data_IF_631696946929
#
_entry.id   IF_631696946929
#
_cell.length_a   1.000
_cell.length_b   1.000
_cell.length_c   1.000
_cell.angle_alpha   90.00
_cell.angle_beta   90.00
_cell.angle_gamma   90.00
#
_symmetry.space_group_name_H-M   'P 1'
#
loop_
_entity.id
_entity.type
_entity.pdbx_description
1 polymer ?
#
# COMPACT_ATOMS: atom_id res chain seq x y z
N UNK A 1 9.69 20.05 22.20
CA UNK A 1 10.66 20.74 21.16
C UNK A 1 12.15 20.09 21.82
N UNK A 2 12.25 20.28 23.02
CA UNK A 2 13.93 19.84 23.38
C UNK A 2 14.44 18.31 22.68
N UNK A 3 13.93 17.42 22.51
CA UNK A 3 14.16 16.09 22.04
C UNK A 3 14.60 16.03 20.40
N UNK A 4 13.62 16.82 19.61
CA UNK A 4 13.70 17.67 18.31
C UNK A 4 14.96 18.01 18.10
N UNK A 5 15.41 19.10 18.88
CA UNK A 5 16.93 20.14 18.90
C UNK A 5 17.72 19.08 19.29
N UNK A 6 17.68 18.46 20.30
CA UNK A 6 18.29 17.46 20.59
C UNK A 6 19.15 16.08 19.02
N UNK A 7 18.04 15.18 18.41
CA UNK A 7 18.13 14.76 17.44
C UNK A 7 18.20 15.58 16.41
N UNK A 8 18.22 16.66 16.16
CA UNK A 8 18.69 17.49 15.10
C UNK A 8 20.29 18.24 15.10
N UNK A 9 20.92 18.24 16.59
CA UNK A 9 21.88 18.75 17.01
C UNK A 9 22.99 17.43 16.73
N UNK A 10 22.23 16.42 17.05
CA UNK A 10 23.03 14.58 16.86
C UNK A 10 23.39 14.37 15.49
N UNK A 11 22.70 14.90 14.87
CA UNK A 11 22.52 14.38 13.48
C UNK A 11 21.77 13.36 13.13
N UNK A 12 20.75 12.68 14.10
CA UNK A 12 19.94 12.09 13.70
C UNK A 12 18.58 12.19 12.68
N UNK A 13 18.30 10.90 12.11
CA UNK A 13 17.16 10.79 11.58
C UNK A 13 16.24 10.60 12.47
N UNK A 14 15.13 11.19 12.26
CA UNK A 14 13.79 11.04 13.32
C UNK A 14 12.37 10.99 12.68
N UNK A 15 11.39 10.42 13.10
CA UNK A 15 9.96 10.30 12.94
C UNK A 15 9.23 11.33 13.65
N UNK A 16 8.60 11.90 13.78
CA UNK A 16 7.81 12.72 14.71
C UNK A 16 6.32 12.81 14.05
N UNK A 17 5.47 12.43 14.65
CA UNK A 17 3.71 12.58 14.39
C UNK A 17 3.26 13.26 15.38
N UNK A 18 1.93 14.09 15.10
CA UNK A 18 1.57 15.44 15.48
C UNK A 18 0.25 15.15 14.79
N UNK A 19 -1.51 15.75 16.15
CA UNK A 19 -2.12 15.73 15.23
C UNK A 19 -2.19 17.52 15.46
N UNK A 20 -1.86 18.58 15.17
CA UNK A 20 -1.96 19.66 15.11
C UNK A 20 -1.06 20.08 14.32
N UNK A 21 -0.13 19.84 13.53
CA UNK A 21 1.19 19.89 12.56
C UNK A 21 1.96 21.85 12.92
N UNK A 22 1.81 21.37 14.52
CA UNK A 22 2.53 23.09 15.14
C UNK A 22 3.96 22.38 14.94
N UNK A 23 4.64 20.75 15.37
CA UNK A 23 5.53 20.54 15.52
C UNK A 23 6.19 20.65 13.94
N UNK A 24 5.70 20.36 13.14
CA UNK A 24 6.23 20.59 11.64
C UNK A 24 6.17 22.26 11.11
N UNK A 25 5.40 23.19 11.82
CA UNK A 25 5.42 24.33 11.51
C UNK A 25 6.34 24.75 12.13
N UNK A 26 6.21 24.95 12.93
CA UNK A 26 7.74 25.53 14.13
C UNK A 26 9.32 24.48 13.95
N UNK A 27 8.94 23.56 13.77
CA UNK A 27 10.50 22.83 13.66
C UNK A 27 11.03 22.23 12.05
N UNK A 28 10.16 22.62 11.59
CA UNK A 28 10.22 21.75 9.63
C UNK A 28 11.56 22.48 9.53
N UNK A 29 11.40 23.92 9.44
CA UNK A 29 12.33 25.03 8.65
C UNK A 29 13.52 25.05 9.31
N UNK A 30 13.64 25.19 10.36
CA UNK A 30 14.89 25.14 11.84
C UNK A 30 15.46 23.37 11.24
N UNK A 31 14.98 22.16 10.86
CA UNK A 31 15.71 20.83 10.68
C UNK A 31 16.37 21.19 9.34
N UNK A 32 15.42 21.44 8.37
CA UNK A 32 15.79 22.15 6.82
C UNK A 32 17.04 22.96 6.83
N UNK A 33 17.18 24.04 6.81
CA UNK A 33 17.88 25.64 6.66
C UNK A 33 19.00 25.39 7.57
N UNK A 34 18.91 25.25 9.36
CA UNK A 34 19.73 25.36 10.04
C UNK A 34 20.80 23.89 10.40
N UNK A 35 20.09 23.33 10.60
CA UNK A 35 20.72 21.51 10.29
C UNK A 35 21.17 20.19 9.30
N UNK A 36 20.78 21.47 7.75
CA UNK A 36 20.75 20.35 6.62
C UNK A 36 20.14 19.22 6.50
N UNK A 37 18.48 19.13 6.74
CA UNK A 37 17.95 17.89 7.23
C UNK A 37 17.14 17.64 6.02
N UNK A 38 16.98 16.29 5.29
CA UNK A 38 15.86 16.11 4.31
C UNK A 38 14.49 15.90 5.08
N UNK A 39 14.06 16.87 5.12
CA UNK A 39 12.38 16.97 5.47
C UNK A 39 11.59 16.48 4.57
N UNK A 40 10.77 15.64 5.15
CA UNK A 40 9.64 15.18 4.14
C UNK A 40 7.83 15.13 5.48
N UNK A 41 7.16 15.70 4.73
CA UNK A 41 5.56 15.67 5.63
C UNK A 41 5.09 15.16 4.90
N UNK A 42 3.66 14.05 5.66
CA UNK A 42 2.89 13.65 5.12
C UNK A 42 1.34 13.95 6.39
N UNK A 43 0.55 14.91 5.11
CA UNK A 43 -0.05 15.64 6.19
C UNK A 43 -0.86 14.72 5.39
N UNK A 44 -1.80 13.73 6.82
CA UNK A 44 -3.44 13.08 6.32
C UNK A 44 -4.55 14.52 6.68
N UNK A 45 -4.26 15.60 7.75
CA UNK A 45 -5.13 16.53 7.62
C UNK A 45 -5.46 17.17 6.11
N UNK A 46 -4.15 17.51 5.59
CA UNK A 46 -4.81 18.25 4.10
C UNK A 46 -3.58 17.67 2.93
N UNK A 47 -4.57 16.50 2.89
CA UNK A 47 -3.56 15.81 1.77
C UNK A 47 -2.89 16.36 0.62
N UNK A 48 -3.56 17.71 0.17
CA UNK A 48 -3.03 18.09 -0.66
C UNK A 48 -1.57 18.90 -0.65
N UNK A 49 -1.49 18.85 0.92
CA UNK A 49 -0.13 19.63 0.94
C UNK A 49 0.70 18.67 1.42
N UNK A 50 0.72 17.60 1.58
CA UNK A 50 1.61 16.49 1.78
C UNK A 50 2.34 16.09 0.49
N UNK A 51 3.70 15.46 0.79
CA UNK A 51 4.24 15.36 -0.03
C UNK A 51 3.82 13.74 -0.39
N UNK A 52 3.95 12.71 -1.44
CA UNK A 52 3.80 11.84 -2.11
C UNK A 52 4.59 10.49 -1.64
N UNK A 53 3.22 9.35 -1.02
CA UNK A 53 3.12 8.50 -0.70
C UNK A 53 2.68 7.84 -1.72
N UNK A 54 3.07 6.91 -1.95
CA UNK A 54 2.38 5.99 -2.86
C UNK A 54 2.70 4.43 -1.79
N UNK A 55 1.70 4.09 -2.11
CA UNK A 55 1.95 2.99 -0.74
C UNK A 55 1.94 1.47 -1.13
N UNK A 56 2.32 1.57 -2.40
CA UNK A 56 2.80 0.30 -3.43
C UNK A 56 4.40 0.41 -4.03
N UNK A 57 4.64 1.57 -3.30
CA UNK A 57 6.27 1.94 -3.79
C UNK A 57 6.74 0.72 -3.48
N UNK A 58 6.90 0.18 -2.43
CA UNK A 58 8.23 -1.11 -2.40
C UNK A 58 7.74 -2.16 -2.97
N UNK A 59 6.41 -2.91 -3.46
CA UNK A 59 6.00 -3.44 -4.07
C UNK A 59 6.55 -3.47 -5.77
N UNK A 60 6.68 -1.82 -5.89
CA UNK A 60 6.84 -1.50 -7.85
C UNK A 60 8.17 -1.95 -7.37
N UNK A 61 8.69 -1.25 -7.01
CA UNK A 61 10.58 -1.04 -6.60
C UNK A 61 11.29 -2.37 -6.95
N UNK A 62 10.55 -3.58 -5.89
CA UNK A 62 11.18 -4.95 -5.86
C UNK A 62 10.54 -5.67 -7.19
N UNK A 63 9.80 -5.46 -7.65
CA UNK A 63 9.25 -5.65 -9.25
C UNK A 63 9.90 -5.56 -10.38
N UNK A 64 10.15 -4.13 -10.34
CA UNK A 64 10.98 -3.44 -11.35
C UNK A 64 12.47 -4.02 -11.35
N UNK A 65 13.04 -4.17 -10.24
CA UNK A 65 14.13 -5.27 -10.28
C UNK A 65 14.11 -6.39 -11.09
N UNK A 66 13.33 -6.84 -10.17
CA UNK A 66 12.68 -8.36 -10.95
C UNK A 66 12.68 -8.42 -12.81
N UNK A 67 11.92 -7.13 -12.75
CA UNK A 67 11.44 -7.26 -14.46
C UNK A 67 12.99 -7.28 -15.13
N UNK A 68 13.49 -5.93 -14.76
CA UNK A 68 15.09 -5.93 -14.94
C UNK A 68 15.77 -6.88 -15.03
N UNK A 69 16.00 -7.76 -13.94
CA UNK A 69 16.64 -9.25 -14.14
C UNK A 69 15.75 -10.48 -13.39
N UNK A 70 15.59 -10.82 -14.47
CA UNK A 70 14.48 -12.25 -13.94
C UNK A 70 15.00 -13.38 -12.86
N UNK A 71 16.39 -13.29 -12.77
CA UNK A 71 17.12 -14.25 -12.36
C UNK A 71 17.38 -13.53 -10.77
N UNK A 72 16.55 -12.53 -10.41
CA UNK A 72 16.71 -11.73 -9.09
C UNK A 72 15.27 -12.51 -8.27
N UNK A 73 15.49 -13.39 -8.28
CA UNK A 73 14.44 -14.07 -7.40
C UNK A 73 14.37 -13.76 -5.89
N UNK A 74 15.23 -13.26 -5.20
CA UNK A 74 15.29 -12.25 -3.75
C UNK A 74 14.35 -10.96 -4.27
N UNK A 75 14.51 -9.99 -5.30
CA UNK A 75 13.43 -9.41 -5.55
C UNK A 75 12.03 -9.68 -5.90
N UNK A 76 11.65 -10.97 -6.34
CA UNK A 76 10.26 -10.99 -6.98
C UNK A 76 9.91 -11.49 -5.48
N UNK A 77 10.26 -12.11 -4.27
CA UNK A 77 10.01 -12.50 -2.82
C UNK A 77 9.71 -11.40 -1.95
N UNK A 78 10.61 -10.71 -2.69
CA UNK A 78 10.63 -9.04 -1.77
C UNK A 78 9.03 -8.57 -1.92
N UNK A 79 8.82 -8.40 -3.77
CA UNK A 79 7.48 -7.78 -4.12
C UNK A 79 6.38 -8.44 -3.96
N UNK A 80 6.18 -10.08 -3.46
CA UNK A 80 5.53 -10.71 -3.27
C UNK A 80 4.96 -10.29 -1.73
N UNK A 81 6.41 -10.31 -0.85
CA UNK A 81 5.89 -10.10 0.53
C UNK A 81 5.06 -8.60 0.50
N UNK A 82 5.70 -7.51 0.07
CA UNK A 82 5.28 -6.71 0.53
C UNK A 82 3.74 -6.62 -0.10
N UNK A 83 3.37 -7.48 -1.06
CA UNK A 83 2.15 -7.13 -1.91
C UNK A 83 1.08 -7.34 -0.53
N UNK A 84 1.69 -8.83 0.20
CA UNK A 84 0.88 -9.72 1.24
C UNK A 84 1.21 -8.89 2.37
N UNK A 85 1.93 -8.00 2.82
CA UNK A 85 2.10 -6.68 3.68
C UNK A 85 0.61 -5.88 3.58
N UNK A 86 1.04 -5.33 2.47
CA UNK A 86 0.19 -4.52 2.26
C UNK A 86 -2.06 -4.56 2.01
N UNK A 87 -1.92 -5.61 1.48
CA UNK A 87 -3.07 -6.34 1.25
C UNK A 87 -3.69 -6.68 2.85
N UNK A 88 -2.62 -7.27 4.07
CA UNK A 88 -2.98 -7.66 5.17
C UNK A 88 -3.34 -6.34 5.62
N UNK A 89 -2.83 -5.30 5.96
CA UNK A 89 -3.11 -4.19 6.17
C UNK A 89 -4.26 -3.58 6.35
N UNK A 90 -4.34 -3.42 4.93
CA UNK A 90 -5.65 -2.84 4.01
C UNK A 90 -6.90 -3.79 4.76
N UNK A 91 -6.55 -4.84 4.67
CA UNK A 91 -7.82 -5.96 5.54
C UNK A 91 -7.75 -5.95 6.44
N UNK A 92 -7.17 -5.53 7.70
CA UNK A 92 -7.08 -4.99 9.10
C UNK A 92 -7.78 -3.60 9.04
N UNK A 93 -8.20 -3.00 8.62
CA UNK A 93 -8.48 -1.73 8.75
C UNK A 93 -9.98 -1.99 9.55
N UNK A 94 -10.05 -1.39 10.33
CA UNK A 94 -11.52 -1.92 11.38
C UNK A 94 -11.69 -3.28 12.05
N UNK A 95 -10.55 -3.84 12.14
CA UNK A 95 -10.15 -4.65 13.19
C UNK A 95 -11.07 -5.95 12.69
N UNK A 96 -11.29 -6.21 11.54
CA UNK A 96 -11.42 -7.47 10.71
C UNK A 96 -10.81 -8.72 10.89
N UNK A 97 -9.84 -9.01 11.15
CA UNK A 97 -9.05 -10.05 11.39
C UNK A 97 -9.17 -10.56 12.95
N UNK A 98 -9.74 -9.82 13.72
CA UNK A 98 -10.04 -10.38 14.96
C UNK A 98 -11.34 -11.21 14.81
N UNK A 99 -12.09 -10.73 13.89
CA UNK A 99 -13.31 -11.30 13.88
C UNK A 99 -13.00 -13.20 14.14
N UNK A 100 -13.51 -13.81 14.83
CA UNK A 100 -13.52 -15.43 14.88
C UNK A 100 -14.85 -16.08 14.22
N UNK A 101 -14.86 -16.87 13.32
CA UNK A 101 -15.81 -17.96 12.76
C UNK A 101 -16.26 -17.21 11.16
N UNK A 102 -17.75 -17.41 10.49
CA UNK A 102 -18.04 -17.51 8.99
C UNK A 102 -17.41 -16.24 8.28
N UNK A 103 -17.22 -15.41 8.93
CA UNK A 103 -16.64 -13.98 8.15
C UNK A 103 -15.29 -13.68 8.39
N UNK A 104 -14.19 -14.59 8.85
CA UNK A 104 -12.93 -15.03 9.00
C UNK A 104 -12.46 -15.13 7.37
N UNK A 105 -13.32 -16.36 7.26
CA UNK A 105 -12.80 -16.40 5.69
C UNK A 105 -13.11 -15.57 4.55
N UNK A 106 -13.98 -14.55 4.82
CA UNK A 106 -14.20 -13.65 3.56
C UNK A 106 -12.97 -12.74 3.64
N UNK A 107 -12.77 -12.57 5.01
CA UNK A 107 -11.53 -11.38 4.85
C UNK A 107 -9.85 -12.29 4.58
N UNK A 108 -9.82 -13.09 4.67
CA UNK A 108 -8.81 -14.11 4.46
C UNK A 108 -8.78 -14.02 3.43
N UNK A 109 -9.37 -14.61 2.06
CA UNK A 109 -9.96 -14.63 0.69
C UNK A 109 -9.76 -13.09 0.47
N UNK A 110 -10.41 -12.44 0.86
CA UNK A 110 -10.19 -10.96 0.57
C UNK A 110 -8.83 -10.20 0.58
N UNK A 111 -7.83 -10.85 1.59
CA UNK A 111 -6.14 -10.49 1.69
C UNK A 111 -5.73 -10.98 0.36
N UNK A 112 -6.25 -12.41 -0.06
CA UNK A 112 -4.99 -12.99 -1.03
C UNK A 112 -5.53 -12.75 -2.59
N UNK A 113 -6.68 -12.07 -2.56
CA UNK A 113 -7.42 -11.46 -3.74
C UNK A 113 -6.24 -10.19 -4.03
N UNK A 114 -6.31 -9.07 -2.47
CA UNK A 114 -6.02 -8.07 -2.98
C UNK A 114 -4.50 -8.28 -3.15
N UNK A 115 -4.08 -8.76 -2.84
CA UNK A 115 -2.37 -9.11 -2.28
C UNK A 115 -2.26 -9.62 -4.14
N UNK A 116 -3.22 -10.75 -4.69
CA UNK A 116 -3.07 -11.07 -6.14
C UNK A 116 -2.93 -9.82 -6.88
N UNK A 117 -4.16 -8.78 -6.99
CA UNK A 117 -4.16 -7.36 -7.92
C UNK A 117 -3.26 -6.90 -7.50
N UNK A 118 -2.91 -6.45 -6.32
CA UNK A 118 -1.45 -5.49 -6.10
C UNK A 118 -0.58 -6.22 -7.15
N UNK A 119 0.03 -7.33 -7.32
CA UNK A 119 1.06 -7.77 -7.90
C UNK A 119 0.96 -7.68 -9.05
N UNK A 120 -0.51 -8.35 -9.68
CA UNK A 120 -1.21 -8.06 -11.41
C UNK A 120 -0.38 -6.76 -12.01
N UNK A 121 -1.00 -5.61 -10.96
CA UNK A 121 -0.44 -4.27 -11.22
C UNK A 121 0.69 -3.54 -11.39
N UNK A 122 1.78 -4.27 -10.34
CA UNK A 122 2.94 -4.07 -10.13
C UNK A 122 3.46 -5.18 -11.22
N UNK A 123 2.79 -5.86 -11.71
CA UNK A 123 4.15 -6.64 -13.03
C UNK A 123 3.23 -6.50 -14.51
N UNK A 124 2.24 -5.92 -14.89
CA UNK A 124 1.73 -5.54 -15.78
C UNK A 124 1.26 -4.05 -15.97
N UNK A 125 0.84 -3.15 -14.65
CA UNK A 125 0.40 -1.91 -15.27
C UNK A 125 1.42 -1.30 -15.38
N UNK A 126 0.85 0.04 -15.89
CA UNK A 126 1.79 0.98 -16.60
C UNK A 126 2.59 1.79 -15.53
N UNK A 127 3.69 2.63 -15.36
CA UNK A 127 4.42 2.76 -14.17
C UNK A 127 3.81 4.24 -12.93
N UNK A 128 2.80 4.75 -13.90
CA UNK A 128 1.98 5.86 -14.02
C UNK A 128 0.36 5.55 -12.85
N UNK A 129 0.41 4.16 -13.28
CA UNK A 129 -1.31 3.37 -12.78
C UNK A 129 -0.90 2.56 -11.61
N UNK A 130 0.74 2.33 -11.33
CA UNK A 130 0.72 1.59 -10.16
C UNK A 130 0.42 1.89 -8.84
N UNK A 131 -0.85 2.31 -8.39
CA UNK A 131 -0.70 3.10 -6.96
C UNK A 131 -2.41 2.21 -6.81
N UNK A 132 -2.88 2.58 -5.48
CA UNK A 132 -3.80 1.93 -4.91
C UNK A 132 -5.31 2.16 -5.47
N UNK A 133 -5.28 3.34 -5.52
CA UNK A 133 -6.71 3.68 -6.68
C UNK A 133 -6.83 2.97 -7.88
N UNK A 134 -5.90 2.66 -8.65
CA UNK A 134 -6.05 1.38 -10.18
C UNK A 134 -6.16 0.13 -9.17
N UNK A 135 -5.74 -0.34 -7.87
CA UNK A 135 -6.20 -1.54 -7.91
C UNK A 135 -7.49 -1.23 -7.24
N UNK A 136 -8.18 -0.35 -6.61
CA UNK A 136 -9.54 -0.44 -6.63
C UNK A 136 -10.39 -0.10 -7.82
N UNK A 137 -10.00 0.40 -9.17
CA UNK A 137 -10.78 0.29 -9.89
C UNK A 137 -10.39 -0.97 -11.01
N UNK A 138 -9.33 -1.56 -10.53
CA UNK A 138 -8.97 -3.38 -11.55
C UNK A 138 -10.17 -3.99 -10.69
N UNK A 139 -10.20 -3.89 -9.63
CA UNK A 139 -11.38 -5.06 -8.95
C UNK A 139 -12.42 -4.84 -9.00
N UNK A 140 -12.86 -3.20 -9.35
CA UNK A 140 -14.02 -2.91 -9.75
C UNK A 140 -14.91 -3.51 -11.14
N UNK A 141 -13.44 -3.38 -12.13
CA UNK A 141 -13.51 -3.71 -13.50
C UNK A 141 -13.75 -5.19 -13.68
N UNK A 142 -12.86 -6.31 -13.11
CA UNK A 142 -13.01 -7.69 -12.85
C UNK A 142 -14.46 -8.03 -12.15
N UNK A 143 -14.97 -7.13 -11.46
CA UNK A 143 -15.82 -7.78 -10.94
C UNK A 143 -17.19 -7.96 -12.31
N UNK A 144 -16.68 -7.13 -13.48
CA UNK A 144 -17.49 -7.30 -14.63
C UNK A 144 -17.89 -8.67 -14.88
N UNK A 145 -19.21 -8.86 -15.77
CA UNK A 145 -19.66 -10.17 -16.44
C UNK A 145 -18.90 -10.23 -17.69
N UNK A 146 -18.27 -10.90 -18.42
CA UNK A 146 -17.82 -11.32 -19.56
C UNK A 146 -19.48 -11.58 -20.03
N UNK A 147 -19.72 -10.80 -21.58
CA UNK A 147 -20.62 -11.05 -22.16
C UNK A 147 -20.71 -12.69 -22.76
N UNK A 148 -21.80 -13.57 -22.46
CA UNK A 148 -21.38 -15.08 -23.01
C UNK A 148 -21.56 -14.87 -24.34
N UNK A 149 -21.04 -15.26 -25.12
CA UNK A 149 -21.30 -16.25 -26.55
C UNK A 149 -22.50 -17.30 -26.04
N UNK A 150 -23.68 -16.93 -26.50
CA UNK A 150 -24.55 -17.65 -26.07
C UNK A 150 -24.81 -19.33 -25.57
N UNK A 151 -24.42 -19.91 -24.97
CA UNK A 151 -24.06 -21.21 -24.52
C UNK A 151 -23.20 -21.17 -23.56
N UNK A 152 -22.36 -20.72 -23.21
CA UNK A 152 -21.31 -20.80 -22.03
C UNK A 152 -21.58 -19.87 -20.63
N UNK A 153 -21.11 -20.73 -19.56
CA UNK A 153 -21.39 -19.94 -18.29
C UNK A 153 -21.20 -18.90 -18.25
N UNK A 154 -21.40 -17.31 -17.99
CA UNK A 154 -20.73 -16.40 -17.69
C UNK A 154 -19.92 -16.35 -16.50
N UNK A 155 -18.48 -15.86 -17.37
CA UNK A 155 -17.08 -16.07 -16.02
C UNK A 155 -16.87 -14.15 -15.85
N UNK A 156 -16.67 -14.17 -14.88
CA UNK A 156 -15.85 -13.15 -14.24
C UNK A 156 -14.68 -12.63 -14.99
N UNK A 157 -14.76 -11.15 -15.83
CA UNK A 157 -13.14 -11.12 -16.43
C UNK A 157 -11.76 -11.54 -15.31
N UNK A 158 -12.20 -11.69 -13.80
CA UNK A 158 -10.96 -11.95 -12.88
C UNK A 158 -10.59 -13.22 -13.26
N UNK A 159 -11.65 -14.81 -13.68
CA UNK A 159 -11.45 -15.56 -13.82
C UNK A 159 -10.83 -15.89 -15.26
N UNK A 160 -11.64 -15.25 -16.27
CA UNK A 160 -10.39 -15.19 -17.73
C UNK A 160 -9.03 -14.87 -17.46
N UNK A 161 -8.98 -13.80 -16.61
CA UNK A 161 -7.26 -12.61 -16.43
C UNK A 161 -6.22 -13.99 -15.73
N UNK A 162 -6.97 -14.56 -14.91
CA UNK A 162 -6.10 -15.98 -14.15
C UNK A 162 -5.94 -16.97 -15.06
N UNK A 163 -6.86 -17.36 -15.84
CA UNK A 163 -6.96 -18.51 -16.86
C UNK A 163 -5.20 -18.28 -18.06
N UNK A 164 -5.34 -17.05 -18.15
CA UNK A 164 -3.97 -16.54 -19.27
C UNK A 164 -3.18 -16.63 -18.74
N UNK A 165 -2.75 -16.49 -17.20
CA UNK A 165 -1.73 -16.84 -16.56
C UNK A 165 -0.86 -17.90 -16.25
N UNK A 166 0.26 -18.39 -16.27
CA UNK A 166 0.44 -19.72 -16.29
C UNK A 166 0.44 -20.21 -14.63
N UNK A 167 0.59 -21.36 -14.64
CA UNK A 167 0.11 -22.10 -13.34
C UNK A 167 0.40 -22.24 -11.90
N UNK A 168 2.03 -21.32 -12.44
CA UNK A 168 2.97 -21.48 -11.34
C UNK A 168 2.70 -19.62 -10.87
N UNK A 169 1.91 -19.35 -11.44
CA UNK A 169 2.05 -17.67 -11.61
C UNK A 169 1.36 -17.27 -9.75
N UNK A 170 2.29 -16.54 -8.88
CA UNK A 170 2.08 -16.32 -8.09
C UNK A 170 0.51 -15.73 -7.46
N UNK A 171 0.21 -14.24 -8.20
CA UNK A 171 -0.87 -13.69 -8.06
C UNK A 171 -2.44 -15.09 -8.84
N UNK A 172 -2.38 -16.49 -8.97
CA UNK A 172 -2.87 -17.29 -8.53
C UNK A 172 -3.37 -18.11 -7.91
N UNK A 173 -1.80 -18.75 -6.94
CA UNK A 173 -2.08 -19.01 -5.69
C UNK A 173 -2.48 -18.01 -4.43
N UNK A 174 -2.61 -17.00 -4.59
CA UNK A 174 -2.83 -15.68 -3.49
C UNK A 174 -4.42 -15.41 -4.25
N UNK A 175 -5.01 -15.79 -5.26
CA UNK A 175 -6.06 -15.16 -5.39
C UNK A 175 -6.91 -17.24 -5.05
N UNK A 176 -5.75 -18.12 -4.68
CA UNK A 176 -6.79 -19.52 -5.20
C UNK A 176 -7.85 -19.32 -3.90
N UNK A 177 -8.09 -19.03 -2.92
CA UNK A 177 -9.19 -19.40 -1.78
C UNK A 177 -10.64 -18.30 -2.63
N UNK A 178 -9.92 -16.98 -3.29
CA UNK A 178 -11.45 -16.77 -4.05
C UNK A 178 -12.06 -17.71 -5.56
N UNK A 179 -11.16 -17.86 -5.89
CA UNK A 179 -11.29 -18.66 -7.40
C UNK A 179 -11.77 -19.61 -6.99
N UNK A 180 -11.39 -20.52 -6.19
CA UNK A 180 -12.02 -22.00 -5.71
C UNK A 180 -13.31 -21.97 -5.03
N UNK A 181 -13.67 -20.87 -4.98
CA UNK A 181 -15.57 -20.58 -4.88
C UNK A 181 -16.42 -20.68 -5.55
N UNK A 182 -18.09 -20.37 -5.13
CA UNK A 182 -18.82 -19.82 -5.81
C UNK A 182 -18.68 -18.89 -6.31
N UNK A 183 -19.51 -18.26 -7.95
CA UNK A 183 -19.60 -17.06 -8.28
C UNK A 183 -20.36 -16.69 -7.03
N UNK A 184 -21.09 -16.28 -6.82
CA UNK A 184 -21.47 -15.80 -5.56
C UNK A 184 -20.72 -15.07 -4.18
N UNK A 185 -20.06 -16.25 -3.70
CA UNK A 185 -19.08 -16.61 -2.74
C UNK A 185 -17.99 -15.30 -2.64
N UNK A 186 -17.69 -15.39 -4.23
CA UNK A 186 -16.23 -14.63 -4.92
C UNK A 186 -16.56 -13.30 -5.00
N UNK A 187 -17.41 -13.04 -5.53
CA UNK A 187 -18.55 -11.30 -5.54
C UNK A 187 -18.41 -11.00 -3.92
N UNK A 188 -18.65 -11.59 -2.89
CA UNK A 188 -18.75 -11.16 -1.55
C UNK A 188 -17.63 -11.17 -1.27
N UNK A 189 -16.30 -12.04 -1.71
CA UNK A 189 -14.74 -11.30 -1.16
C UNK A 189 -14.31 -10.46 -1.81
N UNK A 190 -15.34 -9.98 -3.15
CA UNK A 190 -14.66 -8.97 -4.18
C UNK A 190 -15.14 -7.73 -3.29
N UNK A 191 -16.63 -7.93 -2.76
CA UNK A 191 -16.92 -6.46 -2.14
C UNK A 191 -16.33 -6.36 -0.95
N UNK A 192 -15.73 -7.43 -0.21
CA UNK A 192 -14.87 -7.05 1.54
C UNK A 192 -13.59 -6.50 0.77
N UNK A 193 -13.02 -6.87 -0.22
CA UNK A 193 -11.76 -6.02 -0.50
C UNK A 193 -12.51 -4.75 -1.03
N UNK A 194 -13.13 -4.15 -1.87
CA UNK A 194 -13.66 -3.10 -2.49
C UNK A 194 -14.07 -2.17 -1.23
N UNK A 195 -14.74 -2.71 -0.19
CA UNK A 195 -15.32 -1.82 1.25
C UNK A 195 -14.20 -1.23 2.16
N UNK A 196 -13.10 -2.05 1.86
CA UNK A 196 -11.40 -2.07 2.67
C UNK A 196 -10.88 -0.63 2.01
N UNK A 197 -10.89 -0.87 0.77
CA UNK A 197 -10.50 -0.04 -0.53
C UNK A 197 -11.05 1.56 -0.37
N UNK A 198 -12.79 1.09 0.02
CA UNK A 198 -12.89 3.10 0.11
C UNK A 198 -12.46 4.08 1.06
N UNK A 199 -11.75 3.33 1.81
CA UNK A 199 -11.10 4.72 2.70
C UNK A 199 -10.16 5.04 2.22
N UNK A 200 -9.40 4.86 0.80
CA UNK A 200 -8.62 5.49 -0.16
C UNK A 200 -9.49 6.45 -1.35
N UNK A 201 -10.35 5.93 -1.14
CA UNK A 201 -11.04 7.15 -2.44
C UNK A 201 -11.66 8.07 -2.17
N UNK A 202 -10.54 9.25 -1.32
CA UNK A 202 -10.84 10.57 -1.11
C UNK A 202 -9.51 11.37 -2.31
N UNK A 203 -10.76 12.28 -3.06
CA UNK A 203 -10.20 13.00 -4.09
C UNK A 203 -8.52 13.80 -3.05
N UNK A 204 -8.42 14.07 -2.23
CA UNK A 204 -7.32 14.91 -1.54
C UNK A 204 -6.25 13.93 -1.34
N UNK A 205 -6.73 12.46 -0.72
CA UNK A 205 -5.90 11.55 -0.22
C UNK A 205 -4.66 10.79 -1.75
N UNK A 206 -6.14 10.82 -2.96
CA UNK A 206 -5.56 10.54 -4.03
C UNK A 206 -4.67 11.20 -4.56
N UNK A 207 -4.25 12.44 -4.46
CA UNK A 207 -3.26 13.34 -4.65
C UNK A 207 -1.71 13.02 -4.47
N UNK A 208 -2.12 12.44 -2.67
CA UNK A 208 -0.90 11.95 -2.17
C UNK A 208 -0.63 10.67 -2.24
N UNK A 209 -1.75 9.96 -2.61
CA UNK A 209 -1.61 7.99 -3.12
C UNK A 209 -0.96 7.65 -4.60
N UNK A 210 -1.00 8.73 -5.55
CA UNK A 210 -1.13 8.03 -7.04
C UNK A 210 -0.35 8.32 -7.68
N UNK A 211 1.32 9.28 -6.96
CA UNK A 211 2.38 9.90 -7.47
C UNK A 211 3.68 8.52 -7.53
N UNK A 212 4.41 9.48 -6.44
CA UNK A 212 5.53 8.99 -6.24
C UNK A 212 5.50 8.72 -4.74
N UNK A 213 7.06 8.55 -4.10
CA UNK A 213 6.82 8.32 -2.70
C UNK A 213 8.50 9.22 -2.05
N UNK A 214 8.08 10.48 -1.46
CA UNK A 214 9.13 10.96 -1.06
C UNK A 214 9.96 10.19 0.34
N UNK A 215 9.45 9.74 0.87
CA UNK A 215 9.97 8.88 1.94
C UNK A 215 10.73 7.59 1.77
N UNK A 216 12.27 7.45 1.69
CA UNK A 216 13.03 6.03 0.97
C UNK A 216 13.61 5.69 2.15
N UNK A 217 14.37 4.92 2.65
CA UNK A 217 14.48 4.31 3.92
C UNK A 217 15.88 4.17 3.61
N UNK A 218 17.02 4.11 2.23
CA UNK A 218 18.18 4.16 2.33
C UNK A 218 18.64 5.48 1.96
N UNK A 219 17.63 6.59 1.83
CA UNK A 219 18.00 8.06 2.39
C UNK A 219 17.89 8.80 3.92
N UNK A 220 17.15 7.61 4.45
CA UNK A 220 16.42 7.94 5.80
C UNK A 220 17.44 6.97 6.44
N UNK A 221 18.38 5.94 6.65
CA UNK A 221 19.91 5.73 7.13
C UNK A 221 21.18 6.39 6.63
N UNK A 222 20.98 6.83 5.60
CA UNK A 222 22.26 7.72 4.89
C UNK A 222 22.56 9.02 4.89
N UNK A 223 21.71 9.74 5.28
CA UNK A 223 20.99 11.25 5.23
C UNK A 223 20.33 11.22 6.47
N UNK A 224 20.78 12.76 6.38
CA UNK A 224 20.03 13.57 7.49
C UNK A 224 18.32 13.57 7.05
N UNK A 225 17.45 12.96 7.76
CA UNK A 225 16.40 12.73 7.31
C UNK A 225 15.38 13.02 8.58
N UNK A 226 14.76 13.97 8.53
CA UNK A 226 13.27 14.20 9.61
C UNK A 226 11.80 13.84 8.74
N UNK A 227 11.23 13.07 8.91
CA UNK A 227 9.96 12.75 8.70
C UNK A 227 8.88 13.42 9.71
N UNK A 228 8.04 14.19 9.23
CA UNK A 228 7.14 14.73 9.84
C UNK A 228 5.36 14.21 8.96
N UNK A 229 4.70 13.47 10.09
CA UNK A 229 3.28 13.19 9.90
C UNK A 229 2.61 13.90 10.55
N UNK A 230 1.38 14.45 10.21
CA UNK A 230 0.38 14.81 10.47
C UNK A 230 -0.90 14.45 10.25
N UNK A 231 -1.86 14.10 11.86
CA UNK A 231 -2.52 13.03 11.41
C UNK A 231 -3.92 14.14 12.01
N UNK A 232 -5.24 13.71 11.73
CA UNK A 232 -6.23 14.47 12.02
C UNK A 232 -7.02 13.94 13.12
N UNK A 233 -7.14 14.76 13.99
CA UNK A 233 -7.65 14.46 15.31
C UNK A 233 -9.17 13.62 14.96
N UNK A 234 -9.55 14.44 13.98
CA UNK A 234 -11.56 14.36 14.12
C UNK A 234 -11.62 13.07 13.42
N UNK A 235 -10.82 12.15 12.59
CA UNK A 235 -10.15 11.14 11.49
C UNK A 235 -9.53 10.42 12.02
N UNK A 236 -9.24 9.27 13.11
CA UNK A 236 -8.40 8.23 13.62
C UNK A 236 -8.48 7.07 12.19
N UNK A 237 -9.66 7.26 11.14
CA UNK A 237 -9.86 6.02 9.91
C UNK A 237 -8.46 5.93 9.29
N UNK A 238 -7.78 6.74 8.98
CA UNK A 238 -6.64 7.44 8.15
C UNK A 238 -5.00 6.88 8.82
N UNK A 239 -4.90 6.84 10.11
CA UNK A 239 -3.88 6.17 11.17
C UNK A 239 -3.55 5.36 10.38
N UNK A 240 -4.18 4.16 9.90
CA UNK A 240 -3.44 2.92 9.38
C UNK A 240 -2.45 3.16 8.34
N UNK A 241 -2.56 3.60 7.43
CA UNK A 241 -1.46 4.31 6.70
C UNK A 241 0.14 5.12 7.18
N UNK A 242 -0.28 5.41 8.17
CA UNK A 242 1.24 5.63 9.40
C UNK A 242 1.36 4.10 9.62
N UNK A 243 0.82 3.30 10.21
CA UNK A 243 0.82 2.08 10.33
C UNK A 243 1.62 1.39 9.48
N UNK A 244 1.24 1.37 8.57
CA UNK A 244 1.95 0.81 7.04
C UNK A 244 3.26 1.49 6.40
N UNK A 245 3.09 2.33 6.60
CA UNK A 245 4.50 3.64 6.41
C UNK A 245 5.47 2.90 7.61
N UNK A 246 5.36 2.82 8.57
CA UNK A 246 6.35 2.66 9.79
C UNK A 246 6.78 1.00 9.68
N UNK A 247 5.26 0.20 9.16
CA UNK A 247 5.88 -0.80 9.23
C UNK A 247 7.26 -1.57 7.95
N UNK A 248 6.40 -0.56 6.74
CA UNK A 248 7.73 -0.52 5.34
C UNK A 248 9.12 -0.46 5.66
N UNK A 249 8.96 0.95 6.49
CA UNK A 249 10.12 1.60 6.78
C UNK A 249 11.08 1.06 7.48
N UNK A 250 9.92 0.45 8.63
CA UNK A 250 11.29 -0.58 9.49
C UNK A 250 11.74 -1.21 8.95
N UNK A 251 10.83 -2.12 8.26
CA UNK A 251 11.71 -3.63 7.50
C UNK A 251 12.87 -3.03 6.47
N UNK A 252 12.87 -1.99 5.59
CA UNK A 252 13.67 -1.49 4.98
C UNK A 252 15.11 -1.23 5.39
N UNK A 253 14.55 -0.55 6.94
CA UNK A 253 16.23 -0.29 7.55
C UNK A 253 16.87 -1.04 7.92
N UNK A 254 16.17 -2.29 8.68
CA UNK A 254 16.62 -3.64 9.06
C UNK A 254 17.38 -4.44 7.61
N UNK A 255 17.30 -4.21 6.60
CA UNK A 255 17.77 -5.19 5.93
C UNK A 255 19.07 -4.21 4.93
N UNK A 256 19.05 -2.42 6.01
CA UNK A 256 20.24 -2.20 5.17
C UNK A 256 21.30 -2.15 5.89
N UNK A 257 20.90 -2.40 7.42
CA UNK A 257 22.38 -2.26 8.31
C UNK A 257 22.53 -3.54 8.81
#
# INVERSE_FOLDING_TARGET
YPNLEFACASGMSFISTDTKGDVFRNYGTIAKKYYGYNVSVLDLRNPTRSDENNILHLVNKYMDLYLYDKNNLSAKAKAEKYAKITAKTIIDIGGGSTESGANAYFYDAAEGLLASVILLLAEFGDKNERHIVSVFKLIQDLLAKSQPDSKAKSKTYFSELMEKLPPEHKAKWLAGAALNTSEQTMLSVMSTALSRLNSFLDSELEQMLCFGTAIDAEKFCNEKSAIFIVLPEEDVSKYFMVSLLIQQLYREILMIG
#
